data_IF_349258228191
#
_entry.id   IF_349258228191
#
_cell.length_a   1.000
_cell.length_b   1.000
_cell.length_c   1.000
_cell.angle_alpha   90.00
_cell.angle_beta   90.00
_cell.angle_gamma   90.00
#
_symmetry.space_group_name_H-M   'P 1'
#
loop_
_entity.id
_entity.type
_entity.pdbx_description
1 polymer ?
#
# COMPACT_ATOMS: atom_id res chain seq x y z
N UNK A 1 0.82 40.73 0.31
CA UNK A 1 -0.84 40.48 0.45
C UNK A 1 -1.20 39.70 -0.35
N UNK A 2 -2.04 40.38 -1.50
CA UNK A 2 -2.38 39.73 -2.46
C UNK A 2 -2.00 38.29 -2.81
N UNK A 3 -1.07 38.79 -3.50
CA UNK A 3 -0.49 37.00 -4.26
C UNK A 3 -0.20 35.93 -3.23
N UNK A 4 -0.20 36.27 -1.92
CA UNK A 4 -0.49 35.08 -0.93
C UNK A 4 -1.57 34.42 -0.59
N UNK A 5 -2.79 35.46 -1.00
CA UNK A 5 -3.84 34.71 -0.72
C UNK A 5 -4.63 34.52 -1.60
N UNK A 6 -3.77 34.38 -2.95
CA UNK A 6 -4.37 33.68 -4.42
C UNK A 6 -4.08 32.34 -4.26
N UNK A 7 -2.44 32.50 -3.81
CA UNK A 7 -1.56 31.24 -3.31
C UNK A 7 -2.08 30.09 -2.30
N UNK A 8 -2.95 30.99 -1.54
CA UNK A 8 -3.43 30.13 -0.34
C UNK A 8 -4.76 29.24 -0.95
N UNK A 9 -5.55 30.15 -1.65
CA UNK A 9 -6.60 29.32 -2.00
C UNK A 9 -6.26 28.57 -2.89
N UNK A 10 -5.51 28.66 -3.88
CA UNK A 10 -5.44 27.97 -5.31
C UNK A 10 -4.69 26.45 -4.43
N UNK A 11 -3.88 26.72 -3.07
CA UNK A 11 -3.46 25.24 -2.64
C UNK A 11 -4.40 24.31 -1.82
N UNK A 12 -5.44 25.43 -1.61
CA UNK A 12 -6.62 24.87 -0.65
C UNK A 12 -7.49 23.72 -1.63
N UNK A 13 -7.60 24.50 -2.77
CA UNK A 13 -8.29 23.96 -3.72
C UNK A 13 -7.77 22.48 -4.43
N UNK A 14 -6.67 22.33 -4.40
CA UNK A 14 -5.60 21.24 -5.08
C UNK A 14 -5.69 20.49 -3.69
N UNK A 15 -5.19 20.45 -2.40
CA UNK A 15 -5.46 19.69 -1.62
C UNK A 15 -7.00 19.07 -1.59
N UNK A 16 -8.30 19.76 -1.64
CA UNK A 16 -9.14 19.25 -1.64
C UNK A 16 -9.73 18.47 -2.51
N UNK A 17 -9.44 18.36 -3.99
CA UNK A 17 -9.17 17.74 -5.23
C UNK A 17 -8.03 16.22 -4.91
N UNK A 18 -7.26 16.68 -4.22
CA UNK A 18 -6.05 15.40 -3.66
C UNK A 18 -7.10 14.74 -2.77
N UNK A 19 -7.44 15.05 -1.91
CA UNK A 19 -8.64 14.19 -1.00
C UNK A 19 -8.92 13.87 -1.34
N UNK A 20 -10.06 14.60 -2.65
CA UNK A 20 -11.66 13.29 -3.19
C UNK A 20 -11.24 12.70 -4.17
N UNK A 21 -10.18 12.91 -4.60
CA UNK A 21 -9.63 11.46 -5.32
C UNK A 21 -8.99 10.14 -4.64
N UNK A 22 -7.89 10.50 -3.94
CA UNK A 22 -7.01 10.00 -2.89
C UNK A 22 -8.07 9.06 -2.12
N UNK A 23 -9.21 9.87 -1.62
CA UNK A 23 -9.95 9.22 -0.51
C UNK A 23 -11.33 8.28 -1.33
N UNK A 24 -11.10 8.05 -2.51
CA UNK A 24 -12.07 7.61 -2.96
C UNK A 24 -12.21 6.72 -4.20
N UNK A 25 -11.09 6.38 -4.42
CA UNK A 25 -10.74 5.32 -5.39
C UNK A 25 -9.19 4.68 -4.72
N UNK A 26 -9.09 3.17 -5.59
CA UNK A 26 -8.12 2.58 -4.90
C UNK A 26 -6.70 2.99 -6.21
N UNK A 27 -5.71 3.69 -5.49
CA UNK A 27 -5.03 4.10 -6.89
C UNK A 27 -3.71 3.10 -7.05
N UNK A 28 -3.29 2.13 -6.04
CA UNK A 28 -2.77 0.68 -6.45
C UNK A 28 -3.47 -0.71 -5.84
N UNK A 29 -3.41 -1.25 -7.11
CA UNK A 29 -3.71 -2.58 -6.62
C UNK A 29 -2.55 -3.92 -6.87
N UNK A 30 -1.26 -3.49 -7.25
CA UNK A 30 -0.22 -4.04 -6.81
C UNK A 30 0.97 -2.86 -7.14
N UNK A 31 2.01 -3.38 -6.62
CA UNK A 31 3.57 -3.03 -6.58
C UNK A 31 3.81 -3.02 -7.87
N UNK A 32 5.07 -2.29 -8.56
CA UNK A 32 5.49 -2.85 -10.28
C UNK A 32 6.76 -2.82 -9.43
N UNK A 33 7.37 -2.83 -8.87
CA UNK A 33 8.53 -2.72 -7.78
C UNK A 33 8.95 -3.84 -8.00
N UNK A 34 10.75 -4.06 -7.96
CA UNK A 34 11.26 -4.87 -7.67
C UNK A 34 11.88 -5.59 -6.02
N UNK A 35 10.82 -5.93 -5.15
CA UNK A 35 11.19 -5.76 -3.30
C UNK A 35 12.55 -6.52 -3.01
N UNK A 36 13.12 -7.81 -3.84
CA UNK A 36 14.12 -8.07 -3.93
C UNK A 36 15.37 -7.23 -3.84
N UNK A 37 15.19 -6.40 -4.26
CA UNK A 37 16.63 -5.56 -4.72
C UNK A 37 16.13 -4.15 -3.35
N UNK A 38 15.05 -3.99 -2.71
CA UNK A 38 15.10 -3.39 -1.69
C UNK A 38 15.44 -3.36 -0.42
N UNK A 39 15.50 -5.27 -0.20
CA UNK A 39 15.77 -6.49 0.68
C UNK A 39 16.97 -6.27 0.75
N UNK A 40 17.83 -6.62 0.02
CA UNK A 40 19.49 -6.73 -0.51
C UNK A 40 19.65 -5.72 -0.05
N UNK A 41 19.51 -4.67 -0.60
CA UNK A 41 19.58 -2.95 0.06
C UNK A 41 19.66 -2.63 1.49
N UNK A 42 18.41 -3.08 2.21
CA UNK A 42 17.95 -2.93 3.69
C UNK A 42 18.45 -3.57 4.15
N UNK A 43 19.02 -4.37 4.31
CA UNK A 43 19.70 -5.86 4.94
C UNK A 43 18.79 -6.27 6.16
N UNK A 44 17.22 -6.41 5.79
CA UNK A 44 16.36 -6.56 6.91
C UNK A 44 16.56 -7.71 7.74
N UNK A 45 16.17 -7.81 9.25
CA UNK A 45 16.26 -9.21 10.26
C UNK A 45 15.40 -8.59 11.07
N UNK A 46 15.36 -9.67 12.08
CA UNK A 46 14.70 -9.57 13.35
C UNK A 46 14.81 -8.04 14.56
N UNK A 47 15.69 -7.38 14.26
CA UNK A 47 15.63 -6.30 15.06
C UNK A 47 15.65 -5.16 14.40
N UNK A 48 14.99 -5.29 13.06
CA UNK A 48 14.43 -4.11 12.13
C UNK A 48 13.23 -3.51 12.16
N UNK A 49 12.75 -2.57 11.96
CA UNK A 49 11.34 -1.75 11.98
C UNK A 49 11.73 -1.19 10.95
N UNK A 50 10.45 -0.84 10.27
CA UNK A 50 10.24 -0.50 8.73
C UNK A 50 9.44 0.08 9.13
N UNK A 51 8.88 1.32 8.18
CA UNK A 51 8.07 2.58 7.94
C UNK A 51 7.77 2.31 6.29
N UNK A 52 6.69 1.30 5.81
CA UNK A 52 6.62 1.34 4.31
C UNK A 52 5.08 2.27 3.70
N UNK A 53 5.15 2.99 2.94
CA UNK A 53 3.76 3.36 2.34
C UNK A 53 3.00 2.44 2.09
N UNK A 54 1.66 2.23 2.47
CA UNK A 54 1.20 0.89 1.91
C UNK A 54 1.05 0.44 0.58
N UNK A 55 0.80 1.53 -0.17
CA UNK A 55 0.85 0.96 -1.94
C UNK A 55 0.44 -0.28 -2.46
N UNK A 56 -0.54 -0.95 -2.36
CA UNK A 56 -1.38 -1.75 -2.28
C UNK A 56 -0.83 -3.37 -1.36
N UNK A 57 0.17 -3.05 -0.52
CA UNK A 57 0.85 -3.85 0.41
C UNK A 57 1.79 -4.85 -0.09
N UNK A 58 2.37 -5.19 -1.46
CA UNK A 58 2.75 -5.94 -1.97
C UNK A 58 4.09 -5.84 -1.12
N UNK A 59 5.25 -4.92 -1.54
CA UNK A 59 6.06 -4.57 -0.49
C UNK A 59 6.64 -5.05 0.89
N UNK A 60 5.21 -4.78 1.54
CA UNK A 60 5.45 -4.48 3.10
C UNK A 60 4.76 -6.49 3.42
N UNK A 61 4.58 -6.95 2.42
CA UNK A 61 4.27 -8.75 2.72
C UNK A 61 5.83 -9.18 2.03
N UNK A 62 5.97 -8.70 1.09
CA UNK A 62 7.64 -9.61 0.58
C UNK A 62 8.79 -9.07 1.99
N UNK A 63 8.66 -7.53 2.57
CA UNK A 63 9.37 -7.62 3.55
C UNK A 63 9.41 -8.78 4.56
N UNK A 64 8.43 -9.21 5.05
CA UNK A 64 8.45 -10.15 6.01
C UNK A 64 8.88 -11.23 5.65
N UNK A 65 9.17 -11.79 4.47
CA UNK A 65 10.27 -12.67 4.47
C UNK A 65 11.55 -12.65 4.90
N UNK A 66 12.34 -11.63 5.34
CA UNK A 66 13.14 -11.23 6.65
C UNK A 66 13.41 -11.82 7.88
N UNK A 67 11.76 -11.42 8.33
CA UNK A 67 11.15 -11.77 9.78
C UNK A 67 11.53 -10.52 10.40
N UNK A 68 11.67 -9.25 9.87
CA UNK A 68 11.87 -7.66 10.86
C UNK A 68 10.85 -7.82 11.88
N UNK A 69 11.20 -6.94 12.79
CA UNK A 69 10.43 -7.22 14.45
C UNK A 69 9.00 -6.32 14.11
N UNK A 70 9.18 -5.43 13.08
CA UNK A 70 7.80 -4.83 13.02
C UNK A 70 7.65 -4.02 11.28
N UNK A 71 6.61 -3.74 10.68
CA UNK A 71 6.81 -3.05 9.46
C UNK A 71 5.28 -2.58 9.89
N UNK A 72 5.27 -0.82 9.81
CA UNK A 72 4.40 0.01 9.82
C UNK A 72 3.68 0.33 8.64
N UNK A 73 2.99 -0.51 8.05
CA UNK A 73 2.11 -0.21 6.24
C UNK A 73 1.26 1.31 6.67
N UNK A 74 1.72 2.16 6.22
CA UNK A 74 0.49 3.74 6.31
C UNK A 74 0.11 3.93 5.42
N UNK A 75 -1.16 4.92 5.04
CA UNK A 75 -1.25 5.34 3.69
C UNK A 75 -2.55 6.31 4.50
N UNK A 76 -2.62 7.23 3.39
CA UNK A 76 -3.47 8.62 3.56
C UNK A 76 -5.11 7.79 3.10
N UNK A 77 -4.65 6.91 2.38
CA UNK A 77 -5.93 6.34 1.61
C UNK A 77 -5.99 4.52 2.46
N UNK A 78 -7.07 5.17 3.05
CA UNK A 78 -8.14 3.65 4.25
C UNK A 78 -8.20 2.37 2.93
N UNK A 79 -8.51 2.43 1.93
CA UNK A 79 -8.93 1.32 0.73
C UNK A 79 -7.51 0.30 0.62
N UNK A 80 -6.00 1.35 0.46
CA UNK A 80 -4.84 0.50 0.11
C UNK A 80 -4.70 -0.26 1.59
N UNK A 81 -4.90 0.12 3.19
CA UNK A 81 -4.82 -0.60 4.22
C UNK A 81 -5.64 -1.87 4.31
N UNK A 82 -6.53 -1.63 3.89
CA UNK A 82 -8.25 -2.64 3.67
C UNK A 82 -7.51 -3.05 2.78
N UNK A 83 -6.88 -3.15 1.37
CA UNK A 83 -6.10 -3.96 0.82
C UNK A 83 -4.98 -4.94 1.22
N UNK A 84 -4.37 -4.37 2.01
CA UNK A 84 -3.18 -4.99 2.38
C UNK A 84 -3.81 -6.06 3.54
N UNK A 85 -4.81 -5.28 4.31
CA UNK A 85 -5.65 -6.87 5.09
C UNK A 85 -6.70 -7.69 4.61
N UNK A 86 -7.32 -7.63 3.65
CA UNK A 86 -7.59 -8.29 2.31
C UNK A 86 -6.62 -9.69 2.21
N UNK A 87 -5.11 -8.88 1.88
CA UNK A 87 -4.09 -9.97 1.10
C UNK A 87 -3.68 -10.58 2.91
N UNK A 88 -3.73 -10.17 3.78
CA UNK A 88 -3.11 -10.81 5.00
C UNK A 88 -4.04 -11.73 5.37
N UNK A 89 -5.59 -11.62 5.33
CA UNK A 89 -7.00 -12.46 5.43
C UNK A 89 -6.14 -13.50 4.44
N UNK A 90 -6.65 -13.61 3.42
CA UNK A 90 -6.29 -14.55 2.44
C UNK A 90 -5.53 -15.82 2.48
N UNK A 91 -3.80 -14.18 2.66
CA UNK A 91 -2.69 -15.68 3.18
C UNK A 91 -2.74 -16.26 4.65
N UNK A 92 -3.97 -15.76 5.33
CA UNK A 92 -3.56 -16.66 6.69
C UNK A 92 -5.07 -17.61 6.50
N UNK A 93 -5.84 -17.80 5.67
CA UNK A 93 -6.67 -19.04 5.63
C UNK A 93 -6.31 -19.91 4.96
N UNK A 94 -5.13 -19.70 4.26
CA UNK A 94 -4.26 -20.51 4.02
C UNK A 94 -3.96 -21.52 2.52
N UNK A 95 -5.55 -21.56 1.88
CA UNK A 95 -5.97 -21.73 0.33
C UNK A 95 -5.80 -20.20 -0.87
N UNK A 96 -4.68 -20.78 -0.72
CA UNK A 96 -3.90 -19.50 -2.32
C UNK A 96 -4.60 -19.73 -3.79
N UNK A 97 -5.49 -20.49 -3.47
CA UNK A 97 -6.21 -20.74 -5.12
C UNK A 97 -7.04 -18.99 -5.01
N UNK A 98 -7.98 -18.74 -4.24
CA UNK A 98 -8.45 -17.52 -4.09
C UNK A 98 -7.48 -16.49 -3.86
N UNK A 99 -6.72 -16.31 -3.82
CA UNK A 99 -5.23 -14.95 -3.67
C UNK A 99 -4.72 -15.21 -5.26
N UNK A 100 -4.67 -16.27 -5.61
CA UNK A 100 -3.73 -16.65 -7.04
C UNK A 100 -5.32 -16.06 -8.10
N UNK A 101 -6.56 -16.12 -8.11
CA UNK A 101 -7.53 -15.45 -9.09
C UNK A 101 -7.61 -14.18 -8.66
N UNK A 102 -7.46 -13.43 -7.83
CA UNK A 102 -7.90 -12.25 -7.56
C UNK A 102 -6.89 -11.58 -7.84
N UNK A 103 -5.84 -11.78 -7.56
CA UNK A 103 -4.51 -10.92 -7.12
C UNK A 103 -3.52 -11.27 -8.28
N UNK A 104 -3.33 -12.28 -9.20
CA UNK A 104 -2.14 -12.85 -10.02
C UNK A 104 -3.08 -12.99 -11.32
N UNK A 105 -4.02 -13.64 -11.17
CA UNK A 105 -5.07 -13.76 -12.29
C UNK A 105 -5.83 -12.10 -12.57
N UNK A 106 -6.24 -11.61 -11.70
CA UNK A 106 -7.31 -10.05 -11.88
C UNK A 106 -8.74 -10.80 -12.09
N UNK A 107 -8.90 -11.90 -11.92
CA UNK A 107 -10.48 -12.30 -11.81
C UNK A 107 -10.57 -13.62 -10.72
N UNK A 108 -11.69 -13.30 -10.17
CA UNK A 108 -12.34 -14.50 -9.77
C UNK A 108 -13.27 -14.93 -9.91
N UNK A 109 -13.84 -16.16 -9.92
CA UNK A 109 -15.33 -16.34 -10.71
C UNK A 109 -16.57 -16.25 -10.09
N UNK A 110 -16.11 -16.05 -8.56
CA UNK A 110 -17.24 -15.98 -7.86
C UNK A 110 -17.89 -14.52 -7.09
N UNK A 111 -16.68 -13.41 -7.55
CA UNK A 111 -16.56 -12.11 -7.39
C UNK A 111 -16.63 -11.10 -8.82
#
# INVERSE_FOLDING_TARGET
MVRQLGAQIGNQAHDLLFKTIHQRYLIYNMCWEDPRIDRQLLDLNQDSQVVVLTSAGCNALDYLLDVPAAIHAVDVNPRQNALLQLKLALIGYGDFGDLEQMFRRGSHPRF
#
